data_IF_375943548420
#
_entry.id   IF_375943548420
#
_cell.length_a   1.000
_cell.length_b   1.000
_cell.length_c   1.000
_cell.angle_alpha   90.00
_cell.angle_beta   90.00
_cell.angle_gamma   90.00
#
_symmetry.space_group_name_H-M   'P 1'
#
loop_
_entity.id
_entity.type
_entity.pdbx_description
1 polymer ?
#
# COMPACT_ATOMS: atom_id res chain seq x y z
N UNK A 1 26.74 -27.44 7.51
CA UNK A 1 27.21 -26.43 7.45
C UNK A 1 28.06 -26.43 8.26
N UNK A 2 29.56 -26.30 8.58
CA UNK A 2 30.23 -25.04 9.96
C UNK A 2 30.72 -24.23 9.85
N UNK A 3 30.08 -23.36 10.73
CA UNK A 3 30.50 -21.77 10.77
C UNK A 3 31.13 -21.63 12.15
N UNK A 4 32.95 -21.57 11.83
CA UNK A 4 33.73 -20.89 12.66
C UNK A 4 34.09 -19.75 13.08
N UNK A 5 34.66 -19.14 13.95
CA UNK A 5 34.81 -17.68 14.28
C UNK A 5 36.37 -17.96 15.36
N UNK A 6 37.00 -17.17 14.57
CA UNK A 6 38.70 -17.04 15.22
C UNK A 6 38.35 -16.48 16.57
N UNK A 7 39.06 -17.01 17.62
CA UNK A 7 38.98 -17.09 19.13
C UNK A 7 39.24 -15.51 19.04
N UNK A 8 40.49 -14.96 18.65
CA UNK A 8 40.74 -13.55 18.42
C UNK A 8 39.39 -12.43 18.43
N UNK A 9 39.06 -12.75 17.54
CA UNK A 9 37.17 -11.95 17.39
C UNK A 9 36.74 -12.14 18.53
N UNK A 10 36.41 -13.31 19.44
CA UNK A 10 35.51 -13.63 20.16
C UNK A 10 36.11 -12.97 21.70
N UNK A 11 37.65 -12.75 21.90
CA UNK A 11 38.37 -12.54 22.87
C UNK A 11 38.25 -10.80 22.82
N UNK A 12 38.30 -10.11 21.32
CA UNK A 12 38.57 -9.09 21.27
C UNK A 12 36.40 -8.57 21.40
N UNK A 13 35.48 -8.83 21.14
CA UNK A 13 34.42 -8.83 21.63
C UNK A 13 33.98 -8.77 23.34
N UNK A 14 34.41 -9.84 23.58
CA UNK A 14 34.31 -10.26 25.28
C UNK A 14 34.95 -8.32 26.02
N UNK A 15 36.16 -8.70 25.28
CA UNK A 15 36.58 -7.16 25.46
C UNK A 15 35.74 -5.57 25.22
N UNK A 16 35.37 -5.90 24.51
CA UNK A 16 34.86 -4.32 24.07
C UNK A 16 33.14 -4.25 24.68
N UNK A 17 32.45 -5.69 24.97
CA UNK A 17 31.52 -5.63 25.98
C UNK A 17 31.76 -5.28 27.32
N UNK A 18 32.83 -5.57 28.08
CA UNK A 18 33.36 -5.49 29.19
C UNK A 18 33.15 -3.63 29.42
N UNK A 19 34.10 -3.35 28.02
CA UNK A 19 33.93 -1.82 28.12
C UNK A 19 32.38 -0.71 27.85
N UNK A 20 31.63 -1.22 27.81
CA UNK A 20 29.95 -0.86 27.58
C UNK A 20 29.91 -0.85 29.20
N UNK A 21 29.96 -1.93 29.83
CA UNK A 21 29.35 -2.12 30.91
C UNK A 21 30.00 -0.69 32.31
N UNK A 22 31.00 -0.39 32.11
CA UNK A 22 31.97 0.62 32.84
C UNK A 22 31.64 2.31 32.59
N UNK A 23 30.76 2.79 31.59
CA UNK A 23 30.31 3.81 31.37
C UNK A 23 30.61 4.33 30.01
N UNK A 24 30.60 5.84 29.71
CA UNK A 24 29.70 6.50 28.58
C UNK A 24 31.06 5.82 27.20
N UNK A 25 30.72 5.83 25.49
CA UNK A 25 31.48 5.41 24.94
C UNK A 25 31.15 6.12 23.26
N UNK A 26 32.22 6.14 22.98
CA UNK A 26 31.73 6.66 21.38
C UNK A 26 31.47 6.35 20.68
N UNK A 27 30.90 7.09 19.60
CA UNK A 27 29.77 6.21 18.64
C UNK A 27 30.64 5.55 17.93
N UNK A 28 31.52 5.60 17.42
CA UNK A 28 32.83 4.76 16.80
C UNK A 28 32.50 3.74 17.06
N UNK A 29 32.82 3.52 18.48
CA UNK A 29 33.15 2.08 18.73
C UNK A 29 31.63 1.21 19.18
N UNK A 30 30.97 2.26 19.56
CA UNK A 30 29.63 1.38 19.76
C UNK A 30 29.47 1.05 18.20
N UNK A 31 29.19 1.94 17.23
CA UNK A 31 29.27 1.11 16.15
C UNK A 31 30.41 -0.24 15.50
N UNK A 32 31.66 -0.15 16.33
CA UNK A 32 32.31 -1.01 15.78
C UNK A 32 32.23 -2.56 16.86
N UNK A 33 31.35 -1.76 17.72
CA UNK A 33 30.91 -3.24 18.55
C UNK A 33 29.83 -3.90 18.37
N UNK A 34 28.79 -3.24 17.83
CA UNK A 34 27.80 -3.60 17.02
C UNK A 34 28.05 -4.53 15.57
N UNK A 35 28.57 -3.86 15.11
CA UNK A 35 29.28 -4.69 13.92
C UNK A 35 29.73 -6.27 14.06
N UNK A 36 30.71 -5.81 15.31
CA UNK A 36 31.75 -7.29 15.55
C UNK A 36 30.31 -8.51 16.05
N UNK A 37 29.15 -7.86 16.62
CA UNK A 37 28.04 -9.01 17.52
C UNK A 37 27.59 -9.39 15.96
N UNK A 38 27.19 -8.68 15.07
CA UNK A 38 26.14 -8.91 13.68
C UNK A 38 26.81 -9.72 12.87
N UNK A 39 28.51 -10.15 13.02
CA UNK A 39 29.50 -10.47 12.56
C UNK A 39 28.71 -12.07 13.53
N UNK A 40 29.29 -12.37 14.55
CA UNK A 40 29.22 -13.30 15.38
C UNK A 40 28.08 -13.77 15.72
N UNK A 41 26.47 -13.31 15.57
CA UNK A 41 25.25 -13.24 15.44
C UNK A 41 25.08 -14.69 13.98
N UNK A 42 26.05 -14.76 13.36
CA UNK A 42 25.87 -15.68 12.04
C UNK A 42 26.25 -17.26 12.61
N UNK A 43 27.01 -16.98 14.33
CA UNK A 43 27.22 -18.50 14.39
C UNK A 43 25.92 -18.42 15.88
N UNK A 44 25.78 -17.76 16.78
CA UNK A 44 25.04 -17.51 18.06
C UNK A 44 23.68 -16.69 17.12
N UNK A 45 23.05 -17.57 17.03
CA UNK A 45 21.76 -17.26 16.23
C UNK A 45 20.71 -16.62 17.48
N UNK A 46 20.23 -17.01 18.48
CA UNK A 46 20.07 -16.45 19.49
C UNK A 46 20.25 -15.08 20.03
N UNK A 47 21.78 -14.63 19.81
CA UNK A 47 21.94 -13.70 19.72
C UNK A 47 21.71 -12.58 19.12
N UNK A 48 21.09 -12.62 18.03
CA UNK A 48 21.33 -11.38 17.24
C UNK A 48 19.59 -10.28 17.99
N UNK A 49 18.72 -11.70 18.38
CA UNK A 49 17.43 -10.91 18.91
C UNK A 49 18.44 -9.67 19.83
N UNK A 50 19.54 -9.66 20.54
CA UNK A 50 20.06 -8.50 21.35
C UNK A 50 20.68 -7.24 20.93
N UNK A 51 20.74 -7.81 19.65
CA UNK A 51 21.72 -6.44 18.80
C UNK A 51 20.34 -5.30 18.26
N UNK A 52 19.41 -5.28 18.59
CA UNK A 52 18.16 -4.22 18.32
C UNK A 52 18.55 -2.81 18.95
N UNK A 53 18.64 -2.80 19.92
CA UNK A 53 19.00 -1.85 21.19
C UNK A 53 20.23 -1.11 20.87
N UNK A 54 21.10 -1.51 20.53
CA UNK A 54 21.94 -0.98 19.65
C UNK A 54 21.77 0.05 18.62
N UNK A 55 21.64 -0.86 17.80
CA UNK A 55 21.19 -0.27 16.60
C UNK A 55 20.31 1.14 16.88
N UNK A 56 19.62 1.26 17.78
CA UNK A 56 18.04 2.15 17.94
C UNK A 56 19.15 3.33 18.85
N UNK A 57 19.96 3.21 19.78
CA UNK A 57 20.95 3.86 20.28
C UNK A 57 22.00 4.84 19.21
N UNK A 58 22.54 4.29 18.28
CA UNK A 58 23.58 4.16 17.10
C UNK A 58 22.34 5.50 16.56
N UNK A 59 21.10 5.21 16.33
CA UNK A 59 20.23 5.97 15.76
C UNK A 59 19.75 7.49 16.18
N UNK A 60 19.90 6.78 17.25
CA UNK A 60 19.32 8.45 18.02
C UNK A 60 20.15 9.45 18.13
N UNK A 61 21.28 9.57 17.98
CA UNK A 61 22.43 10.13 17.66
C UNK A 61 22.14 11.42 17.16
N UNK A 62 21.96 12.31 17.11
CA UNK A 62 21.74 13.40 16.14
C UNK A 62 23.05 14.44 15.50
N UNK A 63 23.54 14.48 14.50
CA UNK A 63 24.37 14.46 13.87
C UNK A 63 25.45 13.49 14.10
N UNK A 64 25.83 12.59 14.20
CA UNK A 64 26.30 10.99 13.87
C UNK A 64 27.94 11.42 13.65
N UNK A 65 28.34 12.29 14.52
CA UNK A 65 29.58 12.53 14.75
C UNK A 65 30.28 11.22 15.30
N UNK A 66 31.55 10.71 14.83
CA UNK A 66 32.66 9.52 15.14
C UNK A 66 33.37 9.45 16.65
N UNK A 67 33.11 11.47 16.59
CA UNK A 67 34.26 11.34 18.64
C UNK A 67 32.98 11.70 19.48
N UNK A 68 31.45 11.70 19.14
CA UNK A 68 29.86 11.99 19.97
C UNK A 68 30.24 10.93 21.40
N UNK A 69 30.24 11.30 22.54
CA UNK A 69 30.16 10.30 22.98
C UNK A 69 28.87 10.09 23.86
N UNK A 70 28.50 9.09 23.68
CA UNK A 70 27.01 8.32 23.65
C UNK A 70 26.68 7.83 25.42
N UNK A 71 25.92 8.23 25.85
CA UNK A 71 25.21 7.55 27.49
C UNK A 71 24.74 6.26 27.45
N UNK A 72 24.96 5.22 27.44
CA UNK A 72 24.77 3.93 27.49
C UNK A 72 23.62 3.75 29.07
N UNK A 73 22.06 3.58 28.21
CA UNK A 73 21.09 2.59 28.76
C UNK A 73 20.83 1.70 29.83
N UNK A 74 20.14 1.44 30.85
CA UNK A 74 20.42 0.36 31.84
C UNK A 74 20.01 -0.82 30.96
N UNK A 75 19.15 -0.73 30.36
CA UNK A 75 18.90 -1.81 28.58
C UNK A 75 20.21 -2.50 27.89
N UNK A 76 20.48 -1.85 27.43
CA UNK A 76 21.47 -1.90 26.78
C UNK A 76 22.83 -2.36 27.05
N UNK A 77 23.44 -2.25 28.37
CA UNK A 77 23.90 -2.88 29.29
C UNK A 77 23.31 -4.38 30.01
N UNK A 78 22.00 -4.80 29.97
CA UNK A 78 21.15 -5.75 30.19
C UNK A 78 21.66 -6.79 28.74
N UNK A 79 21.62 -5.75 27.84
CA UNK A 79 21.92 -6.68 26.65
C UNK A 79 23.24 -6.93 26.54
N UNK A 80 24.24 -6.00 26.12
CA UNK A 80 25.50 -6.57 27.12
C UNK A 80 25.64 -8.00 27.62
N UNK A 81 25.31 -7.76 28.62
CA UNK A 81 25.75 -8.97 29.94
C UNK A 81 25.30 -10.33 29.48
N UNK A 82 24.19 -10.40 28.41
CA UNK A 82 23.11 -11.37 27.98
C UNK A 82 24.11 -12.32 26.78
N UNK A 83 24.91 -11.18 26.40
CA UNK A 83 25.61 -11.55 24.81
C UNK A 83 27.36 -11.93 25.68
N UNK A 84 27.90 -11.31 27.13
CA UNK A 84 28.72 -12.36 27.53
C UNK A 84 28.13 -13.64 27.65
N UNK A 85 27.26 -13.55 28.84
CA UNK A 85 26.67 -14.96 29.20
C UNK A 85 26.86 -15.77 27.76
N UNK A 86 26.50 -15.43 26.73
CA UNK A 86 26.54 -16.29 25.56
C UNK A 86 27.96 -16.92 25.00
N UNK A 87 28.92 -15.78 25.23
CA UNK A 87 30.63 -16.29 24.69
C UNK A 87 31.01 -16.63 25.43
N UNK A 88 30.55 -16.65 26.64
CA UNK A 88 31.40 -17.76 27.43
C UNK A 88 30.75 -19.00 27.90
N UNK A 89 29.83 -19.35 26.95
CA UNK A 89 29.31 -20.79 26.73
C UNK A 89 29.39 -21.41 25.61
N UNK A 90 30.16 -20.48 24.31
CA UNK A 90 30.24 -20.58 23.01
C UNK A 90 31.71 -21.11 22.68
N UNK A 91 32.00 -21.96 21.96
CA UNK A 91 33.16 -23.01 21.62
C UNK A 91 33.67 -22.20 20.67
N UNK A 92 33.21 -21.02 20.50
CA UNK A 92 33.95 -21.18 18.78
C UNK A 92 32.92 -21.31 17.75
N UNK A 93 32.61 -22.22 17.15
CA UNK A 93 32.03 -23.20 16.09
C UNK A 93 30.32 -23.66 16.53
N UNK A 94 29.83 -23.66 15.49
CA UNK A 94 28.26 -23.61 15.26
C UNK A 94 27.62 -24.41 14.08
N UNK A 95 27.48 -25.72 13.99
CA UNK A 95 27.11 -26.48 13.50
C UNK A 95 25.66 -26.17 12.59
N UNK A 96 25.23 -25.50 11.46
CA UNK A 96 23.87 -25.79 11.18
C UNK A 96 23.14 -26.59 11.03
N UNK A 97 22.22 -27.15 11.99
CA UNK A 97 21.70 -28.02 11.79
C UNK A 97 21.17 -28.97 10.57
N UNK A 98 21.13 -29.57 10.08
CA UNK A 98 19.96 -30.21 8.89
C UNK A 98 18.55 -29.74 9.31
N UNK A 99 17.93 -29.01 8.53
CA UNK A 99 16.61 -28.51 8.91
C UNK A 99 15.89 -29.85 8.17
N UNK A 100 15.43 -30.76 9.35
CA UNK A 100 14.41 -31.58 9.27
C UNK A 100 13.11 -30.76 9.75
N UNK A 101 11.89 -31.20 9.03
CA UNK A 101 10.60 -31.11 9.58
C UNK A 101 10.93 -31.64 10.32
N UNK A 102 10.43 -31.38 11.34
CA UNK A 102 9.73 -32.27 12.65
C UNK A 102 8.40 -31.80 13.00
N UNK A 103 7.38 -32.92 13.24
CA UNK A 103 5.97 -32.87 13.66
C UNK A 103 5.83 -32.38 14.63
N UNK A 104 4.82 -31.40 14.89
CA UNK A 104 4.01 -30.73 16.14
C UNK A 104 4.21 -31.15 17.66
N UNK A 105 4.48 -32.63 17.23
CA UNK A 105 4.52 -33.50 18.17
C UNK A 105 4.99 -33.63 19.42
N UNK A 106 6.74 -33.52 18.40
CA UNK A 106 7.97 -33.54 19.30
C UNK A 106 8.30 -32.00 20.11
N UNK A 107 7.78 -31.11 19.74
CA UNK A 107 8.06 -29.81 19.99
C UNK A 107 7.35 -29.00 20.90
N UNK A 108 7.40 -28.69 22.47
CA UNK A 108 6.81 -27.86 22.92
C UNK A 108 7.22 -26.52 23.17
N UNK A 109 6.70 -25.64 22.50
CA UNK A 109 7.24 -24.16 22.69
C UNK A 109 6.04 -23.21 23.23
N UNK A 110 6.76 -22.76 24.29
CA UNK A 110 6.37 -21.52 24.97
C UNK A 110 6.54 -20.49 24.76
N UNK A 111 5.78 -19.24 24.48
CA UNK A 111 6.23 -18.33 24.90
C UNK A 111 5.57 -17.38 25.61
N UNK A 112 6.04 -16.05 25.70
CA UNK A 112 5.59 -15.05 27.28
C UNK A 112 5.23 -14.02 26.75
N UNK A 113 4.89 -13.79 25.19
CA UNK A 113 4.69 -12.89 24.51
C UNK A 113 3.09 -12.57 24.49
N UNK A 114 2.34 -13.07 24.85
CA UNK A 114 0.66 -12.77 25.54
C UNK A 114 0.64 -11.66 25.82
N UNK A 115 0.05 -10.16 25.43
CA UNK A 115 -0.09 -8.76 26.29
C UNK A 115 -1.72 -8.97 27.47
N UNK A 116 -1.87 -10.02 28.10
CA UNK A 116 -2.85 -10.11 28.92
C UNK A 116 -1.83 -9.93 30.46
N UNK A 117 -2.30 -9.67 31.47
CA UNK A 117 -1.88 -9.32 33.09
C UNK A 117 -1.80 -10.28 33.64
N UNK A 118 -1.69 -11.30 33.12
CA UNK A 118 -1.68 -12.84 34.62
C UNK A 118 -0.62 -13.89 33.11
N UNK A 119 0.10 -14.33 34.48
CA UNK A 119 1.46 -15.20 34.05
C UNK A 119 1.99 -14.38 33.56
N UNK A 120 3.24 -14.20 34.44
CA UNK A 120 4.62 -14.17 34.48
C UNK A 120 4.98 -15.49 35.13
N UNK A 121 6.64 -15.84 34.82
CA UNK A 121 7.20 -16.31 35.13
C UNK A 121 8.10 -15.97 36.15
N UNK A 122 8.08 -16.09 37.29
CA UNK A 122 9.44 -16.11 38.50
C UNK A 122 9.30 -17.49 38.80
N UNK A 123 10.84 -17.69 39.63
CA UNK A 123 11.27 -19.23 39.97
C UNK A 123 10.30 -19.32 41.08
N UNK A 124 9.12 -19.40 41.48
CA UNK A 124 7.84 -19.48 42.66
C UNK A 124 6.56 -19.95 42.08
N UNK A 125 6.45 -21.49 41.91
CA UNK A 125 5.09 -21.89 41.48
C UNK A 125 4.41 -21.79 42.27
N UNK A 126 3.40 -21.20 42.28
CA UNK A 126 2.14 -20.72 42.83
C UNK A 126 1.21 -21.99 41.25
N UNK A 127 0.76 -23.47 42.13
CA UNK A 127 -0.40 -23.56 41.68
C UNK A 127 -1.57 -23.37 41.23
N UNK A 128 -2.10 -22.67 40.10
CA UNK A 128 -3.53 -22.33 39.99
C UNK A 128 -4.27 -23.51 39.08
N UNK A 129 -5.12 -23.60 39.50
CA UNK A 129 -6.12 -24.54 38.87
C UNK A 129 -6.51 -24.81 37.37
N UNK A 130 -6.87 -25.86 37.05
CA UNK A 130 -6.70 -26.15 35.94
C UNK A 130 -7.90 -25.72 35.30
N UNK A 131 -8.19 -24.54 34.71
CA UNK A 131 -8.94 -24.64 33.32
C UNK A 131 -8.36 -24.90 31.90
N UNK A 132 -8.66 -25.96 31.62
CA UNK A 132 -8.09 -26.41 30.24
C UNK A 132 -8.39 -24.94 29.24
N UNK A 133 -6.96 -24.85 28.63
CA UNK A 133 -7.45 -23.53 27.78
C UNK A 133 -8.27 -24.31 26.28
N UNK A 134 -9.25 -23.91 26.16
CA UNK A 134 -10.47 -23.99 24.92
C UNK A 134 -9.38 -24.18 23.83
N UNK A 135 -8.96 -25.53 23.14
CA UNK A 135 -8.04 -25.70 22.05
C UNK A 135 -9.63 -25.04 20.93
N UNK A 136 -8.92 -23.57 20.46
CA UNK A 136 -9.58 -22.91 19.19
C UNK A 136 -9.34 -24.06 18.34
N UNK A 137 -10.55 -24.88 17.59
CA UNK A 137 -10.24 -25.53 16.20
C UNK A 137 -9.44 -25.00 15.31
N UNK A 138 -8.75 -26.03 14.55
CA UNK A 138 -7.75 -25.75 13.43
C UNK A 138 -8.47 -24.79 12.16
N UNK A 139 -9.92 -25.55 12.25
CA UNK A 139 -10.93 -24.85 11.18
C UNK A 139 -11.22 -22.96 11.48
N UNK A 140 -10.74 -22.73 12.22
CA UNK A 140 -11.13 -21.68 12.57
C UNK A 140 -9.79 -20.53 12.13
N UNK A 141 -8.54 -21.05 12.30
CA UNK A 141 -7.49 -20.61 11.86
C UNK A 141 -7.46 -20.54 10.55
N UNK A 142 -8.39 -21.27 9.45
CA UNK A 142 -7.81 -21.48 8.42
C UNK A 142 -9.06 -20.58 7.50
N UNK A 143 -10.61 -20.43 8.30
CA UNK A 143 -11.42 -19.41 8.06
C UNK A 143 -11.28 -17.95 7.88
N UNK A 144 -10.50 -17.82 9.46
CA UNK A 144 -9.51 -16.35 9.34
C UNK A 144 -8.12 -16.03 8.40
N UNK A 145 -7.65 -16.80 8.42
CA UNK A 145 -6.64 -16.78 7.36
C UNK A 145 -7.43 -16.65 6.15
N UNK A 146 -7.92 -17.56 5.04
CA UNK A 146 -8.87 -16.94 3.93
C UNK A 146 -9.15 -15.80 4.16
N UNK A 147 -9.93 -15.18 5.17
CA UNK A 147 -10.72 -13.85 5.14
C UNK A 147 -9.28 -13.10 5.39
N UNK A 148 -8.28 -13.06 6.06
CA UNK A 148 -7.27 -11.97 5.76
C UNK A 148 -6.80 -12.03 4.44
N UNK A 149 -6.39 -13.02 3.91
CA UNK A 149 -5.83 -13.31 2.37
C UNK A 149 -7.24 -12.99 1.46
N UNK A 150 -8.12 -12.75 1.33
CA UNK A 150 -9.42 -12.25 0.49
C UNK A 150 -9.08 -10.41 0.64
N UNK A 151 -9.10 -10.23 1.97
CA UNK A 151 -8.76 -8.50 2.16
C UNK A 151 -7.27 -8.10 2.37
N UNK A 152 -6.83 -8.42 1.96
CA UNK A 152 -5.45 -8.50 1.47
C UNK A 152 -5.47 -7.50 0.12
N UNK A 153 -6.37 -7.79 -0.60
CA UNK A 153 -6.55 -7.14 -1.87
C UNK A 153 -7.90 -6.08 -1.87
N UNK A 154 -7.65 -4.77 -2.19
CA UNK A 154 -8.99 -4.39 -2.53
C UNK A 154 -10.01 -4.95 -3.38
N UNK A 155 -11.48 -4.52 -3.08
CA UNK A 155 -12.40 -5.32 -4.13
C UNK A 155 -12.60 -5.07 -5.11
N UNK A 156 -11.86 -3.82 -5.61
CA UNK A 156 -11.48 -3.44 -6.90
C UNK A 156 -10.60 -4.26 -7.90
N UNK A 157 -9.26 -4.73 -6.74
CA UNK A 157 -8.11 -5.64 -7.63
C UNK A 157 -8.47 -7.24 -7.44
N UNK A 158 -9.53 -7.53 -6.53
CA UNK A 158 -9.94 -8.90 -6.46
C UNK A 158 -10.74 -9.19 -7.96
N UNK A 159 -12.04 -8.40 -8.25
CA UNK A 159 -12.40 -8.41 -9.85
C UNK A 159 -12.00 -8.21 -10.99
N UNK A 160 -10.46 -7.41 -10.79
CA UNK A 160 -9.25 -7.01 -12.02
C UNK A 160 -8.64 -8.57 -11.99
N UNK A 161 -8.63 -9.32 -10.78
CA UNK A 161 -7.74 -10.41 -10.73
C UNK A 161 -8.77 -12.15 -11.15
N UNK A 162 -9.38 -11.59 -10.75
CA UNK A 162 -10.73 -12.72 -11.05
C UNK A 162 -11.05 -12.50 -12.74
N UNK A 163 -11.15 -11.30 -13.00
CA UNK A 163 -11.69 -11.62 -14.39
C UNK A 163 -10.16 -11.63 -15.72
N UNK A 164 -8.94 -11.01 -15.25
CA UNK A 164 -7.72 -12.08 -15.44
C UNK A 164 -7.79 -13.41 -15.74
N UNK A 165 -8.09 -13.95 -14.52
CA UNK A 165 -8.08 -15.74 -14.54
C UNK A 165 -9.60 -16.33 -15.59
N UNK A 166 -10.71 -15.73 -15.58
CA UNK A 166 -11.76 -16.25 -16.59
C UNK A 166 -10.76 -15.69 -17.87
N UNK A 167 -10.42 -14.99 -18.08
CA UNK A 167 -9.49 -14.51 -19.96
C UNK A 167 -8.89 -15.75 -19.77
N UNK A 168 -7.60 -15.99 -18.65
CA UNK A 168 -6.89 -17.02 -19.20
C UNK A 168 -7.46 -18.45 -19.54
N UNK A 169 -8.29 -18.95 -18.50
CA UNK A 169 -8.98 -20.10 -18.34
C UNK A 169 -10.36 -19.96 -20.44
N UNK A 170 -10.48 -18.88 -20.01
CA UNK A 170 -10.74 -18.95 -22.01
C UNK A 170 -10.50 -19.24 -23.07
N UNK A 171 -8.93 -18.52 -22.75
CA UNK A 171 -7.82 -18.72 -24.00
C UNK A 171 -7.12 -20.12 -23.97
N UNK A 172 -7.05 -20.68 -23.02
CA UNK A 172 -6.86 -22.40 -22.71
C UNK A 172 -7.78 -23.21 -23.70
N UNK A 173 -8.86 -22.99 -22.74
CA UNK A 173 -9.87 -23.78 -23.26
C UNK A 173 -10.21 -23.83 -25.06
N UNK A 174 -10.49 -22.51 -25.80
CA UNK A 174 -11.10 -22.18 -26.81
C UNK A 174 -9.11 -22.68 -27.82
N UNK A 175 -8.13 -22.43 -27.15
CA UNK A 175 -7.22 -23.26 -28.08
C UNK A 175 -6.07 -24.83 -27.68
N UNK A 176 -7.11 -25.33 -27.09
CA UNK A 176 -6.63 -26.60 -26.67
C UNK A 176 -6.20 -26.77 -25.67
N UNK A 177 -4.84 -25.62 -24.99
CA UNK A 177 -4.07 -26.14 -23.51
C UNK A 177 -5.30 -27.00 -22.48
N UNK A 178 -3.60 -27.81 -21.83
CA UNK A 178 -4.27 -28.91 -20.96
C UNK A 178 -4.33 -27.94 -19.62
N UNK A 179 -5.52 -28.23 -18.57
CA UNK A 179 -5.91 -27.46 -17.15
C UNK A 179 -4.54 -28.01 -16.23
N UNK A 180 -3.39 -27.31 -16.52
CA UNK A 180 -2.05 -27.61 -15.51
C UNK A 180 -1.59 -26.13 -14.64
N UNK A 181 -1.28 -26.79 -13.31
CA UNK A 181 -0.47 -25.82 -12.67
C UNK A 181 0.60 -26.19 -12.07
N UNK A 182 1.54 -25.05 -11.63
CA UNK A 182 1.45 -23.95 -11.81
C UNK A 182 1.49 -23.22 -13.55
N UNK A 183 0.86 -22.67 -14.16
CA UNK A 183 0.96 -21.85 -15.41
C UNK A 183 2.46 -22.25 -16.02
N UNK A 184 2.30 -23.14 -17.35
CA UNK A 184 3.48 -23.37 -17.72
C UNK A 184 4.14 -22.41 -18.64
N UNK A 185 5.65 -22.11 -18.75
CA UNK A 185 5.58 -20.70 -19.61
C UNK A 185 5.31 -20.76 -20.90
N UNK A 186 4.84 -21.72 -21.93
CA UNK A 186 4.93 -21.68 -23.24
C UNK A 186 3.04 -21.63 -22.91
N UNK A 187 1.89 -21.95 -22.27
CA UNK A 187 0.85 -20.70 -22.44
C UNK A 187 0.67 -19.75 -21.93
N UNK A 188 1.89 -19.28 -20.76
CA UNK A 188 2.39 -17.96 -20.60
C UNK A 188 2.14 -16.79 -22.07
N UNK A 189 3.50 -17.41 -22.74
CA UNK A 189 3.91 -17.10 -23.76
C UNK A 189 3.52 -16.77 -24.75
N UNK A 190 2.59 -17.85 -25.02
CA UNK A 190 1.52 -17.92 -25.87
C UNK A 190 0.21 -17.06 -26.15
N UNK A 191 0.03 -16.99 -24.24
CA UNK A 191 -1.68 -15.97 -23.98
C UNK A 191 -0.98 -14.86 -24.35
N UNK A 192 0.16 -14.31 -23.98
CA UNK A 192 0.79 -12.82 -24.21
C UNK A 192 0.94 -12.54 -25.44
N UNK A 193 1.09 -13.49 -26.52
CA UNK A 193 1.32 -13.32 -27.64
C UNK A 193 -0.16 -12.85 -28.20
N UNK A 194 -1.34 -13.86 -28.06
CA UNK A 194 -2.36 -14.05 -28.13
C UNK A 194 -3.48 -12.68 -27.49
N UNK A 195 -2.91 -11.80 -26.49
CA UNK A 195 -3.34 -10.27 -26.19
C UNK A 195 -2.98 -9.40 -26.87
N UNK A 196 -1.39 -9.62 -27.48
CA UNK A 196 -1.13 -8.76 -28.50
C UNK A 196 -1.75 -8.58 -30.20
N UNK A 197 -1.84 -9.67 -30.39
CA UNK A 197 -2.83 -10.63 -31.75
C UNK A 197 -4.48 -9.53 -31.58
N UNK A 198 -4.72 -9.55 -29.90
CA UNK A 198 -5.96 -9.16 -29.50
C UNK A 198 -6.22 -7.31 -29.89
N UNK A 199 -4.64 -6.71 -30.10
CA UNK A 199 -4.43 -5.34 -30.13
C UNK A 199 -4.52 -4.77 -28.48
N UNK A 200 -4.95 -5.75 -27.36
CA UNK A 200 -4.53 -5.08 -26.10
C UNK A 200 -3.39 -4.07 -25.73
N UNK A 201 -3.16 -3.03 -24.68
CA UNK A 201 -2.85 -2.39 -23.93
C UNK A 201 -1.76 -3.08 -23.12
N UNK A 202 -0.35 -2.62 -23.01
CA UNK A 202 0.78 -2.99 -22.37
C UNK A 202 0.50 -3.02 -21.24
N UNK A 203 -0.45 -1.80 -20.39
CA UNK A 203 -1.44 -1.86 -18.81
C UNK A 203 -1.95 -3.40 -18.95
N UNK A 204 -3.02 -2.74 -19.56
CA UNK A 204 -4.02 -4.47 -19.33
C UNK A 204 -3.19 -5.57 -19.55
N UNK A 205 -2.19 -6.04 -20.40
CA UNK A 205 -1.25 -7.23 -20.60
C UNK A 205 -0.60 -7.82 -19.21
N UNK A 206 -0.08 -6.26 -18.85
CA UNK A 206 0.87 -6.36 -17.80
C UNK A 206 -0.35 -6.18 -15.94
N UNK A 207 -1.47 -6.05 -15.99
CA UNK A 207 -2.51 -6.09 -15.09
C UNK A 207 -2.98 -7.86 -15.19
N UNK A 208 -3.04 -8.05 -16.35
CA UNK A 208 -3.68 -9.81 -16.57
C UNK A 208 -2.46 -11.15 -16.02
N UNK A 209 -1.07 -10.32 -16.50
CA UNK A 209 -0.14 -11.06 -16.02
C UNK A 209 -0.03 -11.02 -14.06
N UNK A 210 0.02 -9.81 -14.15
CA UNK A 210 -0.45 -9.67 -12.39
C UNK A 210 -1.29 -10.37 -11.88
N UNK A 211 -2.56 -10.62 -12.49
CA UNK A 211 -3.61 -11.44 -11.57
C UNK A 211 -3.18 -13.18 -11.85
N UNK A 212 -2.71 -13.26 -13.32
CA UNK A 212 -2.04 -14.92 -12.75
C UNK A 212 -0.91 -14.85 -12.14
N UNK A 213 0.03 -14.17 -12.06
CA UNK A 213 1.19 -14.02 -10.28
C UNK A 213 0.91 -14.00 -8.88
N UNK A 214 -0.54 -13.99 -8.94
CA UNK A 214 -0.53 -12.94 -7.70
C UNK A 214 -1.88 -14.72 -7.24
N UNK A 215 -2.21 -15.35 -7.92
CA UNK A 215 -2.83 -16.71 -8.29
C UNK A 215 -2.14 -17.33 -8.08
N UNK A 216 -0.83 -18.16 -8.75
CA UNK A 216 -0.15 -18.71 -8.42
C UNK A 216 0.67 -18.60 -7.37
N UNK A 217 0.94 -17.13 -7.04
CA UNK A 217 1.15 -17.22 -5.15
C UNK A 217 0.40 -17.74 -3.82
N UNK A 218 -0.38 -17.15 -3.89
CA UNK A 218 -1.32 -17.19 -3.29
C UNK A 218 -1.81 -18.61 -2.55
N UNK A 219 -1.31 -19.42 -3.64
CA UNK A 219 -1.74 -20.91 -4.01
C UNK A 219 -0.32 -21.76 -3.43
N UNK A 220 0.77 -20.99 -3.22
CA UNK A 220 2.10 -21.30 -2.86
C UNK A 220 2.59 -22.42 -4.59
N UNK A 221 1.98 -22.10 -5.43
CA UNK A 221 3.04 -22.73 -6.73
C UNK A 221 3.97 -21.85 -7.45
N UNK A 222 5.01 -22.71 -8.39
CA UNK A 222 5.71 -21.17 -8.84
C UNK A 222 5.16 -20.71 -9.48
N UNK A 223 5.98 -19.62 -9.74
CA UNK A 223 5.86 -18.16 -10.15
C UNK A 223 6.45 -17.70 -11.82
N UNK A 224 5.94 -18.15 -12.55
CA UNK A 224 6.87 -18.63 -14.44
C UNK A 224 6.25 -17.02 -14.87
N UNK A 225 5.55 -16.44 -14.11
CA UNK A 225 5.48 -14.64 -15.10
C UNK A 225 5.98 -14.30 -14.90
N UNK A 226 7.29 -13.95 -13.87
CA UNK A 226 8.31 -13.64 -13.58
C UNK A 226 9.63 -13.46 -14.04
N UNK A 227 9.42 -14.87 -15.05
CA UNK A 227 10.69 -15.16 -16.09
C UNK A 227 10.76 -14.27 -17.20
N UNK A 228 12.27 -14.08 -17.02
CA UNK A 228 12.91 -13.47 -18.33
C UNK A 228 12.42 -13.05 -20.09
N UNK A 229 11.46 -14.33 -20.47
CA UNK A 229 10.87 -14.55 -21.68
C UNK A 229 9.63 -13.58 -21.32
N UNK A 230 8.48 -13.83 -20.77
CA UNK A 230 7.68 -13.39 -19.88
C UNK A 230 8.14 -11.79 -20.03
N UNK A 231 9.14 -10.75 -19.06
CA UNK A 231 9.58 -9.81 -19.39
C UNK A 231 9.73 -8.87 -20.34
N UNK A 232 10.56 -9.73 -21.14
CA UNK A 232 10.68 -9.26 -22.30
C UNK A 232 9.77 -9.31 -23.33
N UNK A 233 8.51 -9.89 -23.64
CA UNK A 233 7.44 -10.28 -24.54
C UNK A 233 6.79 -9.12 -24.32
N UNK A 234 6.85 -8.38 -22.59
CA UNK A 234 5.65 -7.40 -22.78
C UNK A 234 6.28 -6.01 -22.81
N UNK A 235 7.26 -5.71 -22.53
CA UNK A 235 8.33 -5.28 -22.98
C UNK A 235 8.06 -4.68 -24.11
N UNK A 236 8.27 -5.85 -25.41
CA UNK A 236 7.99 -5.54 -27.09
C UNK A 236 6.77 -5.21 -27.17
N UNK A 237 5.57 -5.64 -26.23
CA UNK A 237 4.28 -5.09 -26.59
C UNK A 237 4.34 -3.78 -26.85
N UNK A 238 5.02 -3.05 -25.55
CA UNK A 238 5.20 -1.76 -24.77
C UNK A 238 5.91 -0.89 -25.80
N UNK A 239 6.82 -1.26 -26.73
CA UNK A 239 7.58 -0.44 -28.21
C UNK A 239 7.05 -0.87 -29.40
N UNK A 240 6.31 -1.94 -29.43
CA UNK A 240 5.62 -1.93 -30.77
C UNK A 240 4.02 -1.56 -30.45
N UNK A 241 3.21 -1.30 -29.45
CA UNK A 241 2.35 -0.31 -29.21
C UNK A 241 2.56 1.12 -29.39
N UNK A 242 2.33 1.09 -30.61
CA UNK A 242 2.53 2.50 -31.46
C UNK A 242 1.93 3.87 -30.18
N UNK A 243 1.70 5.32 -31.18
CA UNK A 243 0.85 6.35 -30.74
C UNK A 243 0.32 6.26 -30.04
N UNK A 244 -0.85 5.11 -30.54
CA UNK A 244 -2.09 5.25 -29.76
C UNK A 244 -1.99 4.27 -28.45
N UNK A 245 -1.30 4.07 -27.82
CA UNK A 245 -1.14 3.64 -26.45
C UNK A 245 -0.82 5.14 -24.96
N UNK A 246 -0.09 6.33 -26.14
CA UNK A 246 0.07 7.66 -25.35
C UNK A 246 -1.44 8.25 -24.76
N UNK A 247 -1.31 8.56 -23.97
CA UNK A 247 -2.54 9.52 -23.26
C UNK A 247 -2.67 10.65 -24.31
N UNK A 248 -3.62 10.60 -25.29
CA UNK A 248 -3.45 12.38 -25.77
C UNK A 248 -4.23 12.93 -25.65
N UNK A 249 -5.12 12.67 -24.23
CA UNK A 249 -5.96 13.61 -23.53
C UNK A 249 -5.14 15.18 -22.90
N UNK A 250 -5.50 16.01 -23.55
CA UNK A 250 -4.77 16.66 -23.14
C UNK A 250 -4.86 17.64 -21.65
N UNK A 251 -4.26 18.13 -20.96
CA UNK A 251 -4.66 18.73 -19.41
C UNK A 251 -5.54 20.26 -19.54
N UNK A 252 -6.84 19.74 -18.89
CA UNK A 252 -7.92 21.13 -18.54
C UNK A 252 -6.92 22.18 -18.05
N UNK A 253 -6.84 23.45 -18.86
CA UNK A 253 -5.72 24.83 -18.66
C UNK A 253 -6.93 25.78 -17.58
N UNK A 254 -6.74 26.91 -17.12
CA UNK A 254 -7.49 27.85 -16.85
C UNK A 254 -8.58 27.97 -17.72
N UNK A 255 -7.38 28.38 -19.21
CA UNK A 255 -8.70 29.49 -19.96
C UNK A 255 -10.24 28.41 -20.62
N UNK A 256 -9.37 26.99 -20.51
CA UNK A 256 -10.32 26.16 -20.90
C UNK A 256 -11.72 25.68 -19.98
N UNK A 257 -11.37 25.92 -18.38
CA UNK A 257 -11.63 25.98 -17.54
C UNK A 257 -13.26 27.09 -17.46
N UNK A 258 -12.47 28.39 -18.13
CA UNK A 258 -13.29 29.31 -17.93
C UNK A 258 -14.61 29.70 -18.93
N UNK A 259 -13.74 29.23 -20.01
CA UNK A 259 -14.62 28.48 -21.37
C UNK A 259 -16.19 27.65 -20.88
N UNK A 260 -15.12 26.83 -20.55
CA UNK A 260 -16.54 25.75 -19.61
C UNK A 260 -17.33 25.94 -19.01
N UNK A 261 -16.92 26.69 -17.96
CA UNK A 261 -17.94 27.28 -16.95
C UNK A 261 -18.89 28.37 -17.59
N UNK A 262 -18.34 28.94 -18.49
CA UNK A 262 -19.49 30.00 -19.51
C UNK A 262 -20.75 29.16 -19.96
N UNK A 263 -19.81 27.98 -20.61
CA UNK A 263 -20.83 27.25 -21.42
C UNK A 263 -22.06 26.91 -21.19
N UNK A 264 -21.74 26.68 -19.68
CA UNK A 264 -22.80 25.64 -18.58
C UNK A 264 -24.47 26.07 -18.61
N UNK A 265 -24.35 27.82 -18.30
CA UNK A 265 -25.62 28.12 -18.08
C UNK A 265 -26.53 27.73 -19.77
N UNK A 266 -26.09 27.61 -20.86
CA UNK A 266 -26.46 27.10 -21.98
C UNK A 266 -26.80 25.64 -22.19
N UNK A 267 -26.08 24.81 -21.60
CA UNK A 267 -26.24 23.05 -22.02
C UNK A 267 -26.73 22.67 -21.26
N UNK A 268 -26.66 23.39 -19.44
CA UNK A 268 -27.36 22.88 -18.58
C UNK A 268 -28.97 23.25 -18.42
N UNK A 269 -29.96 22.21 -17.48
CA UNK A 269 -31.64 22.28 -17.67
C UNK A 269 -31.73 23.24 -17.46
N UNK A 270 -31.31 24.13 -16.13
CA UNK A 270 -31.87 24.82 -15.65
C UNK A 270 -30.64 25.38 -14.64
N UNK A 271 -30.61 26.93 -14.12
CA UNK A 271 -29.85 27.72 -13.19
C UNK A 271 -29.23 26.82 -11.95
N UNK A 272 -30.17 25.98 -10.99
CA UNK A 272 -29.84 25.30 -10.44
C UNK A 272 -28.03 24.39 -10.66
N UNK A 273 -28.74 23.52 -11.84
CA UNK A 273 -27.88 22.57 -12.48
C UNK A 273 -26.38 23.42 -12.79
N UNK A 274 -26.70 24.45 -13.67
CA UNK A 274 -25.38 25.19 -14.02
C UNK A 274 -24.87 25.53 -13.11
N UNK A 275 -25.30 26.33 -11.68
CA UNK A 275 -24.51 26.38 -10.48
C UNK A 275 -23.77 24.88 -9.67
N UNK A 276 -24.46 23.87 -9.90
CA UNK A 276 -23.99 22.09 -9.63
C UNK A 276 -22.81 22.25 -10.25
N UNK A 277 -23.08 22.42 -11.40
CA UNK A 277 -21.83 21.96 -12.47
C UNK A 277 -20.80 22.83 -12.37
N UNK A 278 -20.92 23.85 -12.31
CA UNK A 278 -20.37 25.34 -11.93
C UNK A 278 -19.00 25.28 -11.21
N UNK A 279 -19.71 24.47 -9.93
CA UNK A 279 -18.77 24.53 -8.45
C UNK A 279 -18.53 23.06 -8.28
N UNK A 280 -18.68 21.92 -9.16
CA UNK A 280 -17.61 20.42 -9.14
C UNK A 280 -16.86 20.71 -10.23
N UNK A 281 -17.27 21.49 -11.25
CA UNK A 281 -15.86 21.33 -12.55
C UNK A 281 -14.98 22.62 -11.79
N UNK A 282 -14.89 24.10 -10.82
CA UNK A 282 -13.95 24.32 -10.45
C UNK A 282 -13.43 24.00 -9.26
N UNK A 283 -14.31 23.04 -8.37
CA UNK A 283 -13.55 22.13 -7.31
C UNK A 283 -12.61 21.22 -7.81
N UNK A 284 -13.33 20.29 -8.94
CA UNK A 284 -12.05 19.36 -9.63
C UNK A 284 -11.00 20.17 -10.07
N UNK A 285 -10.78 21.71 -10.21
CA UNK A 285 -9.44 21.94 -11.54
C UNK A 285 -8.94 22.11 -10.00
N UNK A 286 -9.24 22.85 -9.45
CA UNK A 286 -8.25 23.44 -8.44
C UNK A 286 -7.94 22.83 -6.93
N UNK A 287 -8.64 21.57 -6.93
CA UNK A 287 -8.41 20.17 -5.97
C UNK A 287 -7.72 19.11 -6.20
N UNK A 288 -7.36 19.40 -7.82
CA UNK A 288 -6.58 18.10 -8.24
C UNK A 288 -7.35 16.77 -8.18
N UNK A 289 -9.02 17.15 -8.44
CA UNK A 289 -9.68 15.70 -7.63
C UNK A 289 -10.04 14.92 -8.63
N UNK A 290 -10.00 13.77 -8.58
CA UNK A 290 -10.49 12.61 -9.29
C UNK A 290 -12.12 13.11 -9.92
N UNK A 291 -12.74 12.18 -10.74
CA UNK A 291 -13.80 12.92 -11.28
C UNK A 291 -14.64 11.53 -10.33
N UNK A 292 -13.82 10.77 -9.66
CA UNK A 292 -14.51 9.68 -8.43
C UNK A 292 -15.14 10.26 -7.47
N UNK A 293 -14.01 11.39 -6.91
CA UNK A 293 -14.74 11.97 -5.67
C UNK A 293 -15.80 13.14 -5.81
N UNK A 294 -15.89 13.08 -6.81
CA UNK A 294 -17.20 14.15 -7.28
C UNK A 294 -18.56 13.35 -8.00
N UNK A 295 -18.08 12.56 -8.14
CA UNK A 295 -19.31 11.67 -9.02
C UNK A 295 -19.70 9.97 -8.25
N UNK A 296 -20.74 9.71 -8.61
CA UNK A 296 -21.28 8.51 -8.27
C UNK A 296 -21.21 7.26 -9.46
N UNK A 297 -21.12 6.49 -9.11
CA UNK A 297 -20.60 5.57 -10.45
C UNK A 297 -21.99 4.71 -10.10
N UNK A 298 -22.93 4.41 -11.29
CA UNK A 298 -24.01 3.96 -11.29
C UNK A 298 -23.75 1.90 -10.67
N UNK A 299 -22.95 1.39 -10.77
CA UNK A 299 -22.29 0.24 -10.79
C UNK A 299 -22.05 -0.10 -9.45
N UNK A 300 -21.51 0.50 -8.98
CA UNK A 300 -20.30 0.83 -7.80
C UNK A 300 -21.32 1.39 -6.66
N UNK A 301 -21.57 1.14 -5.71
CA UNK A 301 -22.39 1.71 -4.15
C UNK A 301 -21.04 2.13 -3.32
N UNK A 302 -20.28 1.74 -3.73
CA UNK A 302 -19.19 2.55 -2.99
C UNK A 302 -19.09 4.17 -2.80
N UNK A 303 -19.49 4.63 -1.71
CA UNK A 303 -19.37 6.48 -2.15
C UNK A 303 -18.07 7.06 -1.69
N UNK A 304 -17.15 6.96 -2.23
CA UNK A 304 -15.85 7.87 -2.21
C UNK A 304 -16.37 9.26 -2.19
N UNK A 305 -17.83 9.83 -2.52
CA UNK A 305 -17.78 11.32 -3.44
C UNK A 305 -17.58 11.86 -1.82
N UNK A 306 -17.19 13.12 -2.14
CA UNK A 306 -17.23 14.40 -1.07
C UNK A 306 -18.87 14.50 -0.58
N UNK A 307 -18.36 14.92 1.12
CA UNK A 307 -19.64 14.69 1.20
C UNK A 307 -20.15 15.78 1.88
N UNK A 308 -21.03 16.79 1.99
CA UNK A 308 -21.41 18.22 2.48
C UNK A 308 -20.80 18.29 4.15
N UNK A 309 -20.99 17.58 4.50
CA UNK A 309 -20.18 17.72 5.78
C UNK A 309 -18.83 18.30 6.03
N UNK A 310 -18.39 17.35 5.12
CA UNK A 310 -16.53 17.47 4.69
C UNK A 310 -16.26 18.65 4.47
N UNK A 311 -17.12 20.05 3.87
CA UNK A 311 -16.69 20.98 3.88
C UNK A 311 -16.61 22.17 4.91
N UNK A 312 -15.50 22.83 4.40
CA UNK A 312 -15.69 23.86 5.67
C UNK A 312 -15.35 25.39 4.96
N UNK A 313 -16.21 26.31 4.66
CA UNK A 313 -15.91 27.42 3.93
C UNK A 313 -16.09 28.54 4.46
N UNK A 314 -15.10 29.77 4.30
CA UNK A 314 -14.78 30.84 4.69
C UNK A 314 -14.59 31.81 3.01
N UNK A 315 -14.51 33.40 4.14
CA UNK A 315 -14.30 34.05 3.22
C UNK A 315 -12.97 34.57 2.21
N UNK A 316 -12.06 33.71 2.57
CA UNK A 316 -10.65 33.19 2.21
C UNK A 316 -10.10 31.78 1.60
N UNK A 317 -10.63 31.07 2.43
CA UNK A 317 -10.31 29.52 2.02
C UNK A 317 -11.57 28.60 1.55
N UNK A 318 -11.27 27.55 0.93
CA UNK A 318 -12.62 26.63 0.88
C UNK A 318 -11.64 25.36 1.82
N UNK A 319 -11.83 24.48 2.44
CA UNK A 319 -11.60 23.09 3.07
C UNK A 319 -12.25 21.91 2.60
N UNK A 320 -11.27 20.96 1.99
CA UNK A 320 -12.27 19.92 1.84
C UNK A 320 -11.60 18.75 2.39
N UNK A 321 -12.77 17.94 2.93
CA UNK A 321 -12.08 16.82 3.47
C UNK A 321 -12.69 15.36 2.60
N UNK A 322 -11.26 14.34 2.27
CA UNK A 322 -11.23 13.41 1.41
C UNK A 322 -10.86 12.59 2.47
N UNK A 323 -12.06 11.56 2.93
CA UNK A 323 -12.14 10.51 3.85
C UNK A 323 -10.97 9.45 3.41
N UNK A 324 -10.97 9.55 1.98
CA UNK A 324 -10.47 8.06 1.55
C UNK A 324 -9.58 8.91 -0.11
N UNK A 325 -9.03 7.82 -0.59
CA UNK A 325 -8.75 8.07 -2.10
C UNK A 325 -7.89 6.69 -2.91
N UNK A 326 -8.02 6.76 -3.76
CA UNK A 326 -7.50 5.54 -4.77
C UNK A 326 -5.92 5.61 -4.38
N UNK A 327 -5.07 6.18 -3.62
CA UNK A 327 -3.81 6.12 -3.16
C UNK A 327 -3.70 5.68 -1.66
N UNK A 328 -4.77 5.61 -0.73
CA UNK A 328 -4.64 5.77 0.37
C UNK A 328 -5.31 4.59 0.82
N UNK A 329 -4.26 3.18 0.42
CA UNK A 329 -4.33 1.90 1.34
C UNK A 329 -5.00 1.73 2.70
N UNK A 330 -4.93 2.71 3.63
CA UNK A 330 -5.34 2.90 4.99
C UNK A 330 -6.19 3.29 5.23
N UNK A 331 -6.83 4.66 4.96
CA UNK A 331 -7.96 5.17 4.48
C UNK A 331 -7.90 6.01 5.27
N UNK A 332 -6.30 7.16 5.72
CA UNK A 332 -5.81 8.22 6.32
C UNK A 332 -6.81 9.63 6.09
N UNK A 333 -7.53 9.68 5.41
CA UNK A 333 -7.63 11.04 4.64
C UNK A 333 -6.89 11.62 4.15
N UNK A 334 -6.86 12.71 3.63
CA UNK A 334 -6.14 13.86 3.41
C UNK A 334 -7.06 15.47 3.90
N UNK A 335 -6.65 16.58 3.81
CA UNK A 335 -8.10 17.59 3.91
C UNK A 335 -7.15 18.60 2.74
N UNK A 336 -7.59 18.70 2.00
CA UNK A 336 -7.54 19.82 0.39
C UNK A 336 -7.60 21.02 0.47
N UNK A 337 -6.88 22.00 1.03
CA UNK A 337 -6.93 23.65 1.22
C UNK A 337 -7.19 24.53 -0.14
N UNK A 338 -8.30 24.91 -0.29
CA UNK A 338 -8.12 26.03 -1.92
C UNK A 338 -8.22 27.50 -1.52
N UNK A 339 -7.36 28.27 -1.59
CA UNK A 339 -7.24 30.03 -1.62
C UNK A 339 -8.42 30.49 -2.25
N UNK A 340 -9.10 31.44 -2.04
CA UNK A 340 -10.00 32.26 -2.46
C UNK A 340 -8.83 33.22 -4.05
N UNK A 341 -9.42 32.93 -5.35
CA UNK A 341 -8.62 33.48 -6.74
C UNK A 341 -8.74 34.77 -6.73
N UNK A 342 -8.11 35.78 -7.47
CA UNK A 342 -8.17 37.16 -7.93
C UNK A 342 -9.42 37.17 -8.77
N UNK A 343 -9.36 35.98 -10.00
CA UNK A 343 -10.26 35.75 -10.86
C UNK A 343 -11.87 35.20 -10.40
N UNK A 344 -12.70 36.33 -10.27
CA UNK A 344 -13.75 36.29 -10.12
C UNK A 344 -14.51 34.85 -10.60
N UNK A 345 -14.72 35.60 -12.26
CA UNK A 345 -15.19 34.43 -13.05
C UNK A 345 -14.78 32.00 -12.88
N UNK A 346 -13.60 31.84 -12.19
CA UNK A 346 -13.06 30.72 -12.22
C UNK A 346 -12.82 30.59 -10.70
N UNK A 347 -13.29 31.72 -9.55
CA UNK A 347 -12.51 31.49 -7.96
C UNK A 347 -13.80 30.07 -7.71
N UNK A 348 -12.83 29.22 -6.70
CA UNK A 348 -13.60 27.65 -6.18
C UNK A 348 -14.06 28.54 -5.02
N UNK A 349 -13.65 29.27 -4.13
CA UNK A 349 -14.23 29.81 -3.00
C UNK A 349 -15.78 30.57 -3.43
N UNK A 350 -16.00 31.51 -4.05
CA UNK A 350 -17.19 32.20 -4.64
C UNK A 350 -17.74 31.45 -5.50
N UNK A 351 -17.63 30.41 -6.35
CA UNK A 351 -18.73 29.66 -6.71
C UNK A 351 -19.40 28.47 -6.09
N UNK A 352 -18.32 27.61 -4.96
CA UNK A 352 -19.03 26.74 -3.86
C UNK A 352 -19.86 27.70 -3.08
N UNK A 353 -19.55 29.03 -2.91
CA UNK A 353 -20.42 29.64 -1.66
C UNK A 353 -21.74 30.02 -2.36
N UNK A 354 -21.54 30.29 -3.43
CA UNK A 354 -22.94 30.52 -4.50
C UNK A 354 -23.93 29.34 -4.73
N UNK A 355 -22.75 27.82 -4.71
CA UNK A 355 -24.12 26.59 -4.68
C UNK A 355 -24.18 26.43 -3.66
N UNK A 356 -23.70 26.74 -2.38
CA UNK A 356 -23.91 25.87 -1.11
C UNK A 356 -25.68 26.50 -0.73
N UNK A 357 -25.12 28.42 -1.07
CA UNK A 357 -26.78 29.16 -0.90
C UNK A 357 -27.72 28.39 -1.59
N UNK A 358 -27.53 27.81 -2.55
CA UNK A 358 -28.94 26.84 -3.23
C UNK A 358 -29.17 25.49 -3.29
N UNK A 359 -27.93 25.42 -2.44
CA UNK A 359 -28.15 23.44 -1.91
C UNK A 359 -28.73 23.24 -1.14
N UNK A 360 -29.95 22.20 -1.92
CA UNK A 360 -30.84 21.68 -0.84
C UNK A 360 -30.66 20.94 0.59
N UNK A 361 -31.06 21.10 1.40
CA UNK A 361 -30.30 20.55 2.98
C UNK A 361 -30.40 19.58 3.14
N UNK A 362 -29.93 18.07 1.79
CA UNK A 362 -29.86 16.94 1.76
C UNK A 362 -28.71 16.38 3.07
N UNK A 363 -28.47 15.41 3.14
CA UNK A 363 -27.02 14.47 4.27
C UNK A 363 -26.89 13.97 2.66
N UNK A 364 -25.62 14.01 2.65
CA UNK A 364 -24.38 12.67 2.15
C UNK A 364 -24.02 13.82 1.01
N UNK A 365 -24.03 13.10 0.28
CA UNK A 365 -22.49 13.34 -0.94
C UNK A 365 -22.98 15.52 -1.27
N UNK A 366 -21.94 16.11 -1.15
CA UNK A 366 -21.48 17.71 -1.67
C UNK A 366 -22.66 18.28 -2.90
N UNK A 367 -22.14 17.44 -3.91
CA UNK A 367 -22.69 17.91 -5.26
C UNK A 367 -23.95 16.68 -5.34
N UNK A 368 -25.16 17.27 -5.75
CA UNK A 368 -26.21 16.43 -5.66
C UNK A 368 -27.42 17.16 -6.27
N UNK A 369 -27.92 16.89 -7.41
CA UNK A 369 -28.97 16.89 -7.82
C UNK A 369 -30.30 17.91 -7.27
N UNK A 370 -31.25 18.31 -7.86
CA UNK A 370 -32.24 18.77 -6.88
C UNK A 370 -33.15 17.87 -5.90
N UNK A 371 -33.48 16.99 -6.58
CA UNK A 371 -33.90 15.56 -6.01
C UNK A 371 -33.46 14.81 -5.36
N UNK A 372 -31.92 15.53 -4.66
CA UNK A 372 -31.19 14.64 -3.79
C UNK A 372 -29.78 13.63 -4.01
N UNK A 373 -30.25 13.02 -5.56
CA UNK A 373 -29.53 12.32 -6.13
C UNK A 373 -28.18 12.74 -6.46
N UNK A 374 -27.31 11.69 -6.16
CA UNK A 374 -26.13 12.31 -6.82
C UNK A 374 -26.17 12.33 -8.57
N UNK A 375 -24.41 13.30 -8.72
CA UNK A 375 -24.06 13.66 -10.16
C UNK A 375 -23.67 12.28 -10.55
N UNK A 376 -23.90 11.52 -11.69
CA UNK A 376 -23.13 10.71 -12.17
C UNK A 376 -22.45 10.66 -13.24
N UNK A 377 -21.21 9.77 -13.54
CA UNK A 377 -19.98 9.75 -14.31
C UNK A 377 -20.52 10.06 -15.43
N UNK A 378 -21.50 9.36 -16.14
CA UNK A 378 -21.38 9.10 -18.06
C UNK A 378 -22.30 10.85 -17.89
N UNK A 379 -23.54 11.56 -17.21
CA UNK A 379 -23.64 13.02 -17.66
C UNK A 379 -22.82 14.04 -17.61
N UNK A 380 -21.94 13.49 -16.44
CA UNK A 380 -21.07 14.70 -16.43
C UNK A 380 -19.62 14.68 -17.64
N UNK A 381 -19.44 13.46 -18.09
CA UNK A 381 -18.76 13.71 -19.54
C UNK A 381 -19.48 13.72 -20.69
N UNK A 382 -20.71 13.70 -20.53
CA UNK A 382 -21.68 13.87 -21.76
C UNK A 382 -21.95 15.35 -21.68
N UNK A 383 -21.58 16.29 -20.58
CA UNK A 383 -21.89 17.84 -20.55
C UNK A 383 -20.44 18.37 -21.03
N UNK A 384 -19.12 17.72 -20.32
CA UNK A 384 -18.00 17.92 -20.66
C UNK A 384 -17.77 18.12 -22.45
N UNK A 385 -18.63 17.02 -22.80
CA UNK A 385 -17.94 16.81 -24.24
C UNK A 385 -19.48 17.65 -25.10
N UNK A 386 -20.18 17.75 -24.98
CA UNK A 386 -21.12 19.32 -25.42
C UNK A 386 -20.61 20.37 -25.45
N UNK A 387 -19.74 20.18 -24.08
CA UNK A 387 -19.07 21.98 -24.26
C UNK A 387 -17.93 21.93 -25.68
N UNK A 388 -17.35 21.14 -25.38
CA UNK A 388 -16.04 20.83 -26.53
C UNK A 388 -16.74 20.73 -28.07
N UNK A 389 -17.65 20.00 -28.38
CA UNK A 389 -18.22 20.53 -29.58
C UNK A 389 -19.31 21.69 -29.98
N UNK A 390 -19.34 22.33 -28.86
CA UNK A 390 -19.98 24.06 -29.28
C UNK A 390 -18.84 24.75 -29.67
N UNK A 391 -17.76 24.69 -28.89
CA UNK A 391 -16.70 25.38 -29.00
C UNK A 391 -15.26 24.37 -29.69
N UNK A 392 -15.65 24.31 -31.15
CA UNK A 392 -14.39 24.28 -32.17
C UNK A 392 -13.81 22.92 -31.71
N UNK A 393 -13.48 22.45 -30.51
CA UNK A 393 -12.50 21.49 -29.92
C UNK A 393 -12.49 20.14 -30.45
N UNK A 394 -12.82 20.05 -31.72
CA UNK A 394 -13.06 18.77 -32.17
C UNK A 394 -12.19 17.49 -32.36
N UNK A 395 -11.05 18.34 -31.94
CA UNK A 395 -9.74 16.81 -31.86
C UNK A 395 -9.14 16.84 -30.41
N UNK A 396 -9.04 15.88 -29.83
CA UNK A 396 -7.60 15.48 -28.59
C UNK A 396 -8.78 15.46 -26.92
N UNK A 397 -10.03 15.54 -26.93
CA UNK A 397 -10.66 15.71 -25.64
C UNK A 397 -11.23 14.18 -25.09
N UNK A 398 -10.97 13.73 -25.47
CA UNK A 398 -12.04 11.67 -24.99
C UNK A 398 -10.92 10.78 -25.52
#
# INVERSE_FOLDING_TARGET
MLVRIPPEKLDKLKFMLDQVLSKKMALKELESITGLMAFCSRAIISARAFIRRFYDLIASVKNGKPYYTVRLNSEVKADARVWLNFLDQFNGQCYFPDRFWSTNESLDLFTDSAGTTFYGLGPECRQFSSSNPTRIPVDDFRTEMNHLLINSLAPSTQKAYLHSMDIFVKFRENHGFSDVWPIPLDDLTSFIVYMFRKKLSHSTVSGYISGLSYFNKINNLEDNTQKFVVRKLIEGIKRLGGPNQKDTRLPITRDILEKLLRSLAVICKNGYETKLFMASFSLAFHGFMRVGEITVDCKNKQMHTVKFENIKLCDARLEVLLTSSKTDQFGSGTTIVISKQKNKNVCPVQIMANFIKVRPPYLGPLFCHFDGSPPYKIPVFSIIKKVSVSNWYRKQWI
#
